data_IF_896894733496
#
_entry.id   IF_896894733496
#
_cell.length_a   1.000
_cell.length_b   1.000
_cell.length_c   1.000
_cell.angle_alpha   90.00
_cell.angle_beta   90.00
_cell.angle_gamma   90.00
#
_symmetry.space_group_name_H-M   'P 1'
#
loop_
_entity.id
_entity.type
_entity.pdbx_description
1 polymer ?
#
# COMPACT_ATOMS: atom_id res chain seq x y z
N UNK A 1 -14.03 5.65 49.42
CA UNK A 1 -14.34 5.90 47.95
C UNK A 1 -13.44 4.21 47.56
N UNK A 2 -14.38 3.50 46.97
CA UNK A 2 -13.56 2.38 46.85
C UNK A 2 -12.50 2.33 45.68
N UNK A 3 -11.24 1.57 46.19
CA UNK A 3 -10.10 1.36 45.29
C UNK A 3 -10.63 0.77 44.47
N UNK A 4 -10.99 -0.25 43.98
CA UNK A 4 -11.27 -0.99 43.41
C UNK A 4 -12.36 -0.40 41.67
N UNK A 5 -12.98 0.61 42.99
CA UNK A 5 -13.91 1.36 41.45
C UNK A 5 -12.94 2.34 40.74
N UNK A 6 -11.95 2.82 41.26
CA UNK A 6 -11.12 3.63 40.58
C UNK A 6 -10.32 2.81 39.53
N UNK A 7 -9.98 1.75 40.12
CA UNK A 7 -8.94 0.75 39.06
C UNK A 7 -10.31 0.26 37.82
N UNK A 8 -11.43 -0.15 37.91
CA UNK A 8 -12.10 -0.28 36.85
C UNK A 8 -12.36 0.52 36.30
N UNK A 9 -12.93 2.21 36.25
CA UNK A 9 -12.90 3.22 35.39
C UNK A 9 -11.33 3.68 35.11
N UNK A 10 -10.36 3.28 35.86
CA UNK A 10 -9.17 3.87 35.08
C UNK A 10 -9.05 2.58 33.72
N UNK A 11 -9.23 1.43 34.12
CA UNK A 11 -9.20 0.44 32.66
C UNK A 11 -10.31 0.61 31.47
N UNK A 12 -11.24 0.94 31.85
CA UNK A 12 -12.25 1.40 31.15
C UNK A 12 -12.25 2.89 30.16
N UNK A 13 -11.19 3.52 30.75
CA UNK A 13 -10.54 5.05 30.06
C UNK A 13 -9.59 4.71 29.21
N UNK A 14 -9.23 3.86 29.38
CA UNK A 14 -7.66 3.04 28.66
C UNK A 14 -8.56 2.18 27.43
N UNK A 15 -9.13 1.46 27.17
CA UNK A 15 -10.28 0.42 26.80
C UNK A 15 -10.78 1.64 25.61
N UNK A 16 -11.31 2.10 26.38
CA UNK A 16 -11.99 3.64 25.35
C UNK A 16 -11.13 4.46 24.52
N UNK A 17 -9.74 4.53 24.89
CA UNK A 17 -8.88 5.26 24.29
C UNK A 17 -8.22 4.89 23.20
N UNK A 18 -8.38 3.78 23.52
CA UNK A 18 -7.35 2.32 22.79
C UNK A 18 -8.33 2.71 21.39
N UNK A 19 -10.23 1.99 21.74
CA UNK A 19 -10.96 1.87 20.75
C UNK A 19 -11.19 3.23 19.87
N UNK A 20 -11.12 4.18 20.42
CA UNK A 20 -11.07 5.86 19.73
C UNK A 20 -9.74 5.83 18.86
N UNK A 21 -8.43 5.52 19.26
CA UNK A 21 -7.13 5.34 18.04
C UNK A 21 -7.21 4.75 17.39
N UNK A 22 -8.28 3.04 17.49
CA UNK A 22 -8.30 2.05 16.53
C UNK A 22 -9.13 2.71 15.19
N UNK A 23 -10.57 3.24 15.63
CA UNK A 23 -11.30 3.69 14.88
C UNK A 23 -10.44 4.80 13.78
N UNK A 24 -10.37 5.88 14.84
CA UNK A 24 -9.23 6.78 14.08
C UNK A 24 -7.79 6.30 13.07
N UNK A 25 -7.27 5.26 13.53
CA UNK A 25 -6.72 4.66 12.48
C UNK A 25 -7.34 3.68 11.27
N UNK A 26 -8.58 3.44 11.50
CA UNK A 26 -9.23 2.64 10.11
C UNK A 26 -9.66 3.76 9.42
N UNK A 27 -10.43 4.74 10.09
CA UNK A 27 -10.73 6.03 9.17
C UNK A 27 -9.94 6.58 8.29
N UNK A 28 -8.22 6.63 8.48
CA UNK A 28 -7.13 7.40 8.22
C UNK A 28 -6.60 6.47 7.11
N UNK A 29 -6.63 5.37 7.11
CA UNK A 29 -5.84 4.67 6.33
C UNK A 29 -6.16 3.17 6.04
N UNK A 30 -7.32 2.98 6.23
CA UNK A 30 -8.17 1.50 5.84
C UNK A 30 -9.57 1.94 4.60
N UNK A 31 -10.37 3.04 5.39
CA UNK A 31 -11.55 3.26 4.95
C UNK A 31 -11.12 3.92 3.62
N UNK A 32 -10.23 4.72 2.91
CA UNK A 32 -10.26 5.48 2.06
C UNK A 32 -10.04 4.14 1.00
N UNK A 33 -9.32 3.18 1.02
CA UNK A 33 -9.16 2.41 0.56
C UNK A 33 -10.02 1.35 -0.52
N UNK A 34 -11.77 2.22 0.08
CA UNK A 34 -12.52 1.24 -0.59
C UNK A 34 -13.05 1.90 -2.09
N UNK A 35 -12.43 2.76 -2.50
CA UNK A 35 -12.45 3.73 -3.73
C UNK A 35 -11.93 2.98 -4.66
N UNK A 36 -10.82 2.71 -4.43
CA UNK A 36 -9.12 2.01 -4.60
C UNK A 36 -9.85 0.46 -4.84
N UNK A 37 -10.41 -0.16 -4.00
CA UNK A 37 -11.23 -1.62 -4.32
C UNK A 37 -12.36 -1.67 -5.12
N UNK A 38 -12.87 -0.80 -4.79
CA UNK A 38 -14.82 -0.75 -5.92
C UNK A 38 -13.61 -0.42 -7.17
N UNK A 39 -12.80 0.48 -7.98
CA UNK A 39 -11.94 0.87 -9.17
C UNK A 39 -11.64 -0.33 -9.17
N UNK A 40 -10.72 -1.64 -8.59
CA UNK A 40 -10.68 -2.73 -9.32
C UNK A 40 -11.17 -3.59 -9.22
N UNK A 41 -12.49 -3.93 -8.68
CA UNK A 41 -12.99 -4.78 -8.70
C UNK A 41 -13.94 -4.35 -9.99
N UNK A 42 -14.34 -3.19 -10.35
CA UNK A 42 -15.30 -2.53 -11.89
C UNK A 42 -14.49 -2.88 -12.96
N UNK A 43 -13.19 -3.30 -13.00
CA UNK A 43 -12.31 -3.32 -14.01
C UNK A 43 -11.96 -4.82 -13.65
N UNK A 44 -12.53 -5.12 -13.13
CA UNK A 44 -12.35 -7.04 -13.11
C UNK A 44 -10.94 -7.57 -12.97
N UNK A 45 -10.14 -6.59 -12.03
CA UNK A 45 -8.58 -6.96 -12.35
C UNK A 45 -8.75 -8.10 -10.75
N UNK A 46 -8.21 -9.02 -10.79
CA UNK A 46 -7.73 -10.20 -9.96
C UNK A 46 -6.78 -9.55 -9.27
N UNK A 47 -7.06 -9.62 -7.52
CA UNK A 47 -6.05 -9.57 -6.64
C UNK A 47 -6.06 -9.69 -5.28
N UNK A 48 -5.27 -9.58 -4.47
CA UNK A 48 -5.62 -10.27 -3.12
C UNK A 48 -5.22 -8.78 -2.29
N UNK A 49 -5.67 -9.48 -1.09
CA UNK A 49 -4.75 -8.44 -0.26
C UNK A 49 -3.71 -9.29 0.89
N UNK A 50 -2.62 -8.11 0.90
CA UNK A 50 -1.08 -8.79 1.55
C UNK A 50 -1.33 -9.00 2.25
N UNK A 51 -1.91 -8.42 2.78
CA UNK A 51 -1.92 -7.89 4.64
C UNK A 51 -2.00 -6.06 4.99
N UNK A 52 -2.20 -5.76 6.34
CA UNK A 52 -2.14 -4.23 7.09
C UNK A 52 -0.69 -4.23 6.99
N UNK A 53 0.23 -3.03 6.60
CA UNK A 53 1.36 -2.56 7.18
C UNK A 53 1.05 -1.96 8.74
N UNK A 54 1.91 -1.97 9.52
CA UNK A 54 2.55 -1.11 10.72
C UNK A 54 1.17 -1.02 11.46
N UNK A 55 0.43 -1.80 11.68
CA UNK A 55 -1.27 -2.00 12.61
C UNK A 55 -0.68 -1.89 14.11
N UNK A 56 -0.25 -1.07 14.81
CA UNK A 56 -0.17 -1.49 16.06
C UNK A 56 -1.34 -2.51 16.50
N UNK A 57 -0.37 -3.17 17.51
CA UNK A 57 -0.95 -4.59 18.30
C UNK A 57 -1.46 -3.86 19.19
N UNK A 58 -1.84 -2.80 20.01
CA UNK A 58 -2.96 -2.47 20.72
C UNK A 58 -4.50 -1.87 20.01
N UNK A 59 -3.96 -2.07 18.48
CA UNK A 59 -5.19 -1.81 17.90
C UNK A 59 -5.79 -3.34 16.93
N UNK A 60 -5.53 -3.93 17.16
CA UNK A 60 -5.28 -5.62 16.22
C UNK A 60 -6.79 -5.93 16.69
N UNK A 61 -7.07 -6.21 17.36
CA UNK A 61 -8.68 -6.92 18.21
C UNK A 61 -9.73 -5.73 17.47
N UNK A 62 -9.75 -4.33 17.60
CA UNK A 62 -10.23 -3.20 17.01
C UNK A 62 -10.57 -3.53 15.39
N UNK A 63 -9.40 -3.22 14.71
CA UNK A 63 -8.98 -3.42 13.60
C UNK A 63 -9.76 -4.79 12.78
N UNK A 64 -9.18 -5.37 13.81
CA UNK A 64 -9.98 -7.32 13.22
C UNK A 64 -11.25 -7.21 13.08
N UNK A 65 -11.95 -6.78 14.31
CA UNK A 65 -13.72 -6.94 14.01
C UNK A 65 -14.03 -5.53 13.28
N UNK A 66 -13.25 -4.72 12.75
CA UNK A 66 -13.80 -3.58 11.53
C UNK A 66 -14.07 -5.02 9.90
N UNK A 67 -12.49 -5.14 9.73
CA UNK A 67 -12.12 -5.66 8.61
C UNK A 67 -13.10 -6.51 8.30
N UNK A 68 -13.16 -7.82 8.89
CA UNK A 68 -13.90 -8.95 8.81
C UNK A 68 -15.82 -8.87 9.08
N UNK A 69 -16.32 -7.22 8.64
CA UNK A 69 -17.44 -6.75 8.63
C UNK A 69 -17.59 -5.92 7.64
N UNK A 70 -18.98 -6.35 6.68
CA UNK A 70 -19.05 -5.44 5.81
C UNK A 70 -19.01 -3.88 5.95
N UNK A 71 -18.80 -3.26 4.64
CA UNK A 71 -18.21 -3.73 3.29
C UNK A 71 -16.88 -4.20 3.27
N UNK A 72 -16.17 -4.55 4.57
CA UNK A 72 -14.41 -5.16 4.11
C UNK A 72 -14.69 -6.66 4.03
N UNK A 73 -15.07 -7.37 4.48
CA UNK A 73 -15.29 -8.89 4.14
C UNK A 73 -15.54 -9.19 2.74
N UNK A 74 -16.15 -8.27 1.73
CA UNK A 74 -16.42 -8.45 0.30
C UNK A 74 -15.06 -7.97 -0.26
N UNK A 75 -14.40 -7.45 0.01
CA UNK A 75 -13.13 -7.27 -0.33
C UNK A 75 -12.08 -8.28 -0.53
N UNK A 76 -12.28 -8.96 0.67
CA UNK A 76 -11.35 -10.24 0.98
C UNK A 76 -10.96 -10.29 2.11
N UNK A 77 -11.06 -9.20 3.08
CA UNK A 77 -10.01 -9.10 4.60
C UNK A 77 -10.32 -9.97 4.83
N UNK A 78 -9.55 -10.81 6.01
CA UNK A 78 -9.37 -11.71 6.38
C UNK A 78 -8.98 -11.55 8.10
N UNK A 79 -8.44 -12.17 9.15
CA UNK A 79 -8.09 -12.03 9.90
C UNK A 79 -6.87 -12.01 10.23
N UNK A 80 -5.92 -13.24 9.43
CA UNK A 80 -4.67 -13.26 9.11
C UNK A 80 -3.80 -12.08 8.61
N UNK A 81 -4.49 -11.35 8.23
CA UNK A 81 -4.20 -10.34 7.18
C UNK A 81 -3.26 -8.66 8.45
N UNK A 82 -3.88 -9.18 9.46
CA UNK A 82 -3.16 -8.44 10.70
C UNK A 82 -1.34 -9.24 11.26
N UNK A 83 -1.35 -10.28 10.99
CA UNK A 83 0.19 -10.94 11.66
C UNK A 83 0.72 -11.16 10.24
N UNK A 84 0.80 -10.34 9.54
CA UNK A 84 2.09 -10.70 8.19
C UNK A 84 3.19 -10.10 8.52
N UNK A 85 4.22 -10.49 9.70
CA UNK A 85 5.65 -9.72 9.63
C UNK A 85 6.23 -10.11 8.58
N UNK A 86 6.08 -11.35 7.91
CA UNK A 86 6.73 -11.11 6.58
C UNK A 86 6.82 -9.83 5.76
N UNK A 87 5.71 -8.89 5.71
CA UNK A 87 4.95 -8.17 4.93
C UNK A 87 5.97 -6.66 5.33
N UNK A 88 5.59 -6.61 6.87
CA UNK A 88 6.82 -5.26 7.49
C UNK A 88 8.12 -5.44 7.05
N UNK A 89 8.79 -6.19 7.23
CA UNK A 89 9.94 -6.93 6.93
C UNK A 89 10.33 -6.34 5.52
N UNK A 90 9.46 -6.93 4.46
CA UNK A 90 9.56 -7.10 3.21
C UNK A 90 9.70 -5.02 2.82
N UNK A 91 8.91 -4.41 3.22
CA UNK A 91 8.61 -3.00 3.02
C UNK A 91 9.84 -2.03 3.68
N UNK A 92 9.67 -2.31 4.95
CA UNK A 92 11.41 -1.76 5.90
C UNK A 92 12.31 -2.52 4.54
N UNK A 93 12.87 -3.18 3.72
CA UNK A 93 13.97 -3.94 3.62
C UNK A 93 13.71 -3.22 2.18
N UNK A 94 12.76 -2.73 1.62
CA UNK A 94 12.35 -1.68 0.21
C UNK A 94 13.14 -0.25 0.70
N UNK A 95 12.63 0.02 1.49
CA UNK A 95 12.85 1.38 2.51
C UNK A 95 14.56 1.41 2.71
N UNK A 96 14.92 0.40 2.89
CA UNK A 96 16.16 -0.02 3.19
C UNK A 96 17.22 -0.09 1.85
N UNK A 97 16.80 -0.30 0.76
CA UNK A 97 17.40 -0.73 0.05
C UNK A 97 17.46 0.66 -1.85
N UNK A 98 16.02 1.30 -1.34
CA UNK A 98 15.45 2.60 -2.04
C UNK A 98 15.27 3.51 -0.89
N UNK A 99 16.42 3.85 -0.72
CA UNK A 99 16.21 5.30 0.43
C UNK A 99 15.75 6.34 0.00
N UNK A 100 15.01 7.20 0.63
CA UNK A 100 14.23 8.72 -0.01
C UNK A 100 15.36 9.65 0.28
N UNK A 101 14.99 10.26 -1.05
CA UNK A 101 16.55 11.49 -1.14
C UNK A 101 15.30 12.93 -0.47
N UNK A 102 14.36 12.78 -0.38
CA UNK A 102 13.15 14.14 0.28
C UNK A 102 12.81 13.63 1.71
N UNK A 103 13.12 14.46 2.63
CA UNK A 103 13.20 14.39 4.15
C UNK A 103 11.82 14.41 4.37
N UNK A 104 10.91 15.09 4.04
CA UNK A 104 9.43 15.29 4.21
C UNK A 104 8.31 13.97 3.70
N UNK A 105 8.90 13.40 2.45
CA UNK A 105 7.92 12.71 1.44
C UNK A 105 8.75 11.18 1.34
N UNK A 106 8.19 10.41 0.94
CA UNK A 106 9.23 8.99 0.38
C UNK A 106 9.21 9.28 -1.10
N UNK A 107 9.99 9.75 -1.92
CA UNK A 107 10.66 10.10 -3.11
C UNK A 107 11.63 9.20 -3.13
N UNK A 108 11.94 8.02 -3.62
CA UNK A 108 13.12 7.14 -4.00
C UNK A 108 14.48 8.00 -4.71
N UNK A 109 15.73 7.96 -4.81
CA UNK A 109 16.07 7.98 -5.71
C UNK A 109 16.27 6.94 -6.65
N UNK A 110 15.71 7.43 -7.48
CA UNK A 110 15.55 6.20 -8.98
C UNK A 110 15.52 7.36 -10.28
N UNK A 111 15.72 6.33 -11.34
CA UNK A 111 15.31 6.87 -12.56
C UNK A 111 14.24 7.34 -12.66
N UNK A 112 13.88 8.24 -13.26
CA UNK A 112 12.81 8.32 -14.07
C UNK A 112 12.21 7.99 -15.45
N UNK A 113 11.54 6.86 -15.90
CA UNK A 113 10.87 6.51 -16.95
C UNK A 113 10.00 7.42 -17.93
N UNK A 114 9.05 7.69 -16.73
CA UNK A 114 7.80 8.87 -17.81
C UNK A 114 6.88 9.08 -16.80
N UNK A 115 6.59 10.45 -17.03
CA UNK A 115 5.68 11.56 -16.60
C UNK A 115 4.30 11.20 -16.89
N UNK A 116 3.37 10.97 -16.05
CA UNK A 116 1.55 10.42 -16.52
C UNK A 116 0.93 11.52 -17.71
N UNK A 117 1.61 12.97 -17.75
CA UNK A 117 1.26 14.04 -18.84
C UNK A 117 1.98 13.20 -20.09
N UNK A 118 2.94 12.26 -20.27
CA UNK A 118 3.50 12.17 -21.13
C UNK A 118 2.88 10.83 -21.77
N UNK A 119 1.79 11.43 -22.93
CA UNK A 119 1.39 10.26 -23.55
C UNK A 119 1.94 10.13 -25.08
N UNK A 120 1.68 8.58 -25.13
CA UNK A 120 2.56 7.96 -26.34
C UNK A 120 1.52 8.14 -27.98
N UNK A 121 2.71 7.98 -28.86
CA UNK A 121 2.01 8.80 -30.07
C UNK A 121 0.03 8.09 -30.21
N UNK A 122 -0.07 6.80 -29.39
CA UNK A 122 -1.37 6.96 -29.91
C UNK A 122 -2.40 7.22 -28.65
N UNK A 123 -2.12 7.92 -28.09
CA UNK A 123 -3.17 8.49 -27.03
C UNK A 123 -2.77 7.45 -25.47
N UNK A 124 -2.20 6.57 -25.79
CA UNK A 124 -2.66 5.91 -24.26
C UNK A 124 -1.07 6.18 -23.21
N UNK A 125 -2.14 6.20 -21.83
CA UNK A 125 -0.50 6.20 -21.00
C UNK A 125 -0.30 4.96 -20.54
N UNK A 126 1.15 4.81 -20.80
CA UNK A 126 1.80 3.26 -20.61
C UNK A 126 3.48 3.46 -19.28
N UNK A 127 3.20 4.23 -18.75
CA UNK A 127 4.24 4.40 -18.15
C UNK A 127 4.57 3.31 -17.08
N UNK A 128 3.38 2.63 -16.30
CA UNK A 128 3.86 1.44 -15.51
C UNK A 128 4.27 0.20 -16.84
N UNK A 129 3.99 0.15 -17.84
CA UNK A 129 4.62 -0.49 -19.04
C UNK A 129 6.01 -0.09 -19.75
N UNK A 130 6.37 1.02 -19.56
CA UNK A 130 7.48 1.49 -19.91
C UNK A 130 8.82 1.07 -19.48
N UNK A 131 8.09 1.35 -17.60
CA UNK A 131 9.26 1.19 -16.66
C UNK A 131 9.49 -0.54 -16.92
N UNK A 132 8.28 -1.13 -16.49
CA UNK A 132 8.18 -2.86 -16.58
C UNK A 132 9.33 -3.54 -17.85
N UNK A 133 9.20 -2.82 -18.72
CA UNK A 133 10.10 -2.94 -20.22
C UNK A 133 11.45 -2.73 -19.87
N UNK A 134 11.72 -1.28 -19.48
CA UNK A 134 13.14 -0.84 -18.93
C UNK A 134 13.70 -1.80 -17.68
N UNK A 135 13.05 -1.88 -16.68
CA UNK A 135 13.48 -3.23 -15.92
C UNK A 135 14.01 -4.30 -16.60
N UNK A 136 13.34 -4.56 -17.11
CA UNK A 136 13.54 -6.25 -18.35
C UNK A 136 12.51 -7.06 -17.43
N UNK A 137 11.80 -6.75 -16.89
CA UNK A 137 10.36 -7.43 -15.77
C UNK A 137 9.92 -8.57 -16.34
N UNK A 138 9.57 -9.77 -15.99
CA UNK A 138 8.89 -10.62 -16.05
C UNK A 138 7.22 -10.80 -15.47
N UNK A 139 6.63 -11.28 -16.16
CA UNK A 139 5.10 -11.33 -15.52
C UNK A 139 5.46 -12.27 -13.82
N UNK A 140 5.02 -11.65 -12.82
CA UNK A 140 5.23 -12.21 -11.86
C UNK A 140 4.30 -11.41 -10.56
N UNK A 141 4.22 -11.79 -9.22
CA UNK A 141 3.40 -11.80 -8.46
C UNK A 141 4.13 -10.57 -7.76
N UNK A 142 3.13 -9.35 -7.30
CA UNK A 142 3.70 -8.04 -7.27
C UNK A 142 3.17 -7.21 -6.00
N UNK A 143 3.57 -6.98 -4.63
CA UNK A 143 2.72 -6.13 -4.24
C UNK A 143 2.79 -4.42 -4.58
N UNK A 144 1.74 -4.08 -4.29
CA UNK A 144 1.34 -2.63 -4.04
C UNK A 144 0.89 -2.08 -3.19
N UNK A 145 1.65 -1.19 -2.65
CA UNK A 145 1.93 -0.59 -1.16
C UNK A 145 1.58 1.47 -1.65
N UNK A 146 0.18 1.44 -1.20
CA UNK A 146 -0.53 3.35 -1.49
C UNK A 146 0.29 3.53 -0.03
N UNK A 147 1.10 4.75 0.04
CA UNK A 147 1.74 5.06 1.39
C UNK A 147 1.03 5.74 2.14
N UNK A 148 0.08 6.44 1.65
CA UNK A 148 -1.03 7.21 2.19
C UNK A 148 -2.16 5.76 3.47
N UNK A 149 -1.92 4.82 2.87
CA UNK A 149 -2.32 3.79 3.56
C UNK A 149 -2.04 2.58 4.43
N UNK A 150 -2.87 1.71 4.66
CA UNK A 150 -2.15 0.68 5.38
C UNK A 150 -2.41 -0.56 5.17
N UNK A 151 -3.06 -1.22 3.61
CA UNK A 151 -3.47 -2.02 2.72
C UNK A 151 -2.21 -1.64 1.55
N UNK A 152 -1.68 -3.61 1.77
CA UNK A 152 -0.95 -3.37 0.42
C UNK A 152 -1.73 -5.03 0.00
N UNK A 153 -1.69 -4.61 -1.77
CA UNK A 153 -2.26 -5.60 -2.41
C UNK A 153 -1.41 -6.45 -3.17
N UNK A 154 -1.65 -7.49 -3.57
CA UNK A 154 -0.97 -8.80 -3.99
C UNK A 154 -1.59 -8.99 -5.34
N UNK A 155 -0.93 -8.80 -6.57
CA UNK A 155 -1.84 -8.96 -7.91
C UNK A 155 -0.28 -9.42 -8.73
N UNK A 156 -0.64 -9.76 -10.24
CA UNK A 156 -0.64 -9.93 -11.32
C UNK A 156 0.44 -8.91 -11.64
N UNK A 157 1.65 -8.56 -12.07
CA UNK A 157 2.27 -7.51 -12.43
C UNK A 157 1.96 -7.03 -14.05
N UNK A 158 1.70 -8.36 -15.29
CA UNK A 158 0.73 -8.32 -16.26
C UNK A 158 -0.69 -7.84 -16.22
N UNK A 159 -1.25 -8.06 -15.04
CA UNK A 159 -2.84 -7.86 -14.74
C UNK A 159 -2.55 -6.34 -14.49
N UNK A 160 -2.08 -5.59 -13.41
CA UNK A 160 -2.27 -4.80 -13.17
C UNK A 160 -1.52 -3.51 -14.70
N UNK A 161 -0.31 -3.82 -15.24
CA UNK A 161 -0.33 -3.46 -16.05
C UNK A 161 -1.24 -3.11 -17.72
N UNK A 162 -1.89 -3.89 -17.65
CA UNK A 162 -2.93 -4.21 -18.46
C UNK A 162 -4.05 -2.92 -18.08
N UNK A 163 -4.52 -2.50 -17.08
CA UNK A 163 -5.17 -1.86 -16.50
C UNK A 163 -4.65 -0.55 -15.54
N UNK A 164 -3.37 0.16 -16.19
CA UNK A 164 -2.78 1.60 -15.87
C UNK A 164 -3.97 2.64 -16.52
N UNK A 165 -4.86 2.63 -14.97
CA UNK A 165 -5.99 3.17 -15.10
C UNK A 165 -5.48 5.08 -13.85
N UNK A 166 -6.21 6.10 -14.12
CA UNK A 166 -6.34 7.10 -13.55
C UNK A 166 -6.81 7.04 -12.08
N UNK A 167 -7.68 6.05 -12.12
CA UNK A 167 -8.36 6.07 -10.88
C UNK A 167 -7.44 5.01 -9.93
N UNK A 168 -6.54 4.31 -10.39
CA UNK A 168 -5.43 3.32 -9.39
C UNK A 168 -4.20 4.11 -9.15
N UNK A 169 -3.95 5.23 -10.07
CA UNK A 169 -2.70 5.67 -9.72
C UNK A 169 -3.08 7.25 -10.60
N UNK A 170 -3.35 7.80 -9.17
CA UNK A 170 -3.61 9.29 -9.38
C UNK A 170 -2.89 9.89 -7.90
N UNK A 171 -2.65 10.99 -7.75
CA UNK A 171 -1.85 11.83 -6.42
C UNK A 171 -2.65 12.07 -5.51
N UNK A 172 -3.89 11.44 -5.63
CA UNK A 172 -5.20 11.48 -4.66
C UNK A 172 -4.89 10.49 -3.63
N UNK A 173 -4.11 9.44 -4.21
CA UNK A 173 -4.15 8.42 -3.48
C UNK A 173 -2.54 8.21 -3.04
N UNK A 174 -1.92 9.09 -3.09
CA UNK A 174 -0.68 9.65 -2.61
C UNK A 174 0.95 8.40 -3.52
N UNK A 175 1.52 8.27 -2.87
CA UNK A 175 2.83 7.95 -3.80
C UNK A 175 2.23 5.96 -3.21
N UNK A 176 2.46 5.60 -4.39
CA UNK A 176 2.16 3.99 -3.95
C UNK A 176 3.73 3.52 -5.10
N UNK A 177 3.78 2.39 -4.28
CA UNK A 177 5.06 1.73 -4.22
C UNK A 177 4.59 0.01 -4.69
N UNK A 178 5.68 -0.42 -6.33
CA UNK A 178 5.18 -1.49 -6.58
C UNK A 178 6.23 -2.32 -6.25
N UNK A 179 6.60 -3.57 -5.82
CA UNK A 179 8.02 -4.60 -5.79
C UNK A 179 7.32 -5.30 -5.50
N UNK A 180 8.73 -6.56 -5.64
CA UNK A 180 8.76 -7.98 -5.71
C UNK A 180 9.14 -8.15 -4.36
N UNK A 181 8.63 -9.49 -4.19
CA UNK A 181 8.76 -10.48 -3.02
C UNK A 181 9.75 -10.30 -2.62
N UNK A 182 11.39 -10.30 -3.54
CA UNK A 182 12.75 -10.35 -2.78
C UNK A 182 13.16 -8.99 -2.99
N UNK A 183 12.35 -8.00 -2.65
CA UNK A 183 12.49 -6.50 -2.94
C UNK A 183 13.74 -6.04 -3.58
N UNK A 184 14.22 -6.86 -4.59
CA UNK A 184 15.43 -6.70 -5.57
C UNK A 184 14.68 -5.42 -6.84
N UNK A 185 14.12 -4.83 -6.95
CA UNK A 185 13.82 -3.93 -8.06
C UNK A 185 12.26 -2.75 -7.07
N UNK A 186 12.45 -1.62 -7.25
CA UNK A 186 11.05 -1.14 -7.18
C UNK A 186 10.95 -0.39 -8.47
N UNK A 187 9.54 -0.07 -8.27
CA UNK A 187 8.78 0.91 -9.20
C UNK A 187 7.96 1.73 -8.06
N UNK A 188 7.97 2.86 -8.46
CA UNK A 188 7.25 3.96 -7.69
C UNK A 188 6.44 5.48 -8.88
N UNK A 189 5.57 5.47 -8.27
CA UNK A 189 4.49 6.24 -8.51
C UNK A 189 4.47 7.54 -7.71
N UNK A 190 4.74 8.73 -8.27
CA UNK A 190 4.81 9.88 -7.22
C UNK A 190 3.61 10.61 -7.30
N UNK A 191 3.28 11.72 -6.51
CA UNK A 191 2.68 13.11 -6.25
C UNK A 191 2.86 14.01 -7.64
N UNK A 192 4.26 13.87 -8.05
CA UNK A 192 4.91 14.70 -9.07
C UNK A 192 3.78 13.67 -10.55
N UNK A 193 3.20 12.98 -10.40
CA UNK A 193 2.93 11.90 -11.14
C UNK A 193 4.06 11.08 -11.96
N UNK A 194 4.62 11.24 -11.60
CA UNK A 194 6.37 10.09 -11.63
C UNK A 194 5.93 8.71 -11.74
N UNK A 195 6.72 8.00 -12.76
CA UNK A 195 7.11 6.96 -12.75
C UNK A 195 8.63 6.66 -12.42
N UNK A 196 9.34 6.12 -11.69
CA UNK A 196 10.42 5.94 -11.01
C UNK A 196 10.24 4.57 -11.06
N UNK A 197 11.37 4.06 -11.21
CA UNK A 197 11.91 2.37 -11.46
C UNK A 197 13.70 2.13 -10.95
N UNK A 198 13.81 1.12 -10.70
CA UNK A 198 15.33 0.63 -10.43
C UNK A 198 15.32 -0.76 -9.76
N UNK A 199 16.46 -1.13 -10.34
CA UNK A 199 17.25 -2.54 -9.48
C UNK A 199 18.03 -1.79 -8.61
N UNK A 200 18.21 -3.09 -7.20
CA UNK A 200 19.03 -2.76 -6.50
C UNK A 200 20.39 -3.12 -6.71
N UNK A 201 20.72 -4.16 -6.98
CA UNK A 201 21.97 -4.52 -7.78
C UNK A 201 22.17 -3.79 -9.05
N UNK A 202 21.25 -3.34 -9.65
CA UNK A 202 22.05 -2.14 -10.70
C UNK A 202 22.69 -0.55 -10.14
N UNK A 203 21.85 -0.39 -9.23
CA UNK A 203 22.09 0.75 -8.54
C UNK A 203 23.95 1.39 -8.00
N UNK A 204 24.35 0.12 -7.04
CA UNK A 204 25.84 0.10 -6.73
C UNK A 204 26.58 -0.16 -7.64
N UNK A 205 26.69 -0.44 -9.10
CA UNK A 205 27.66 -0.10 -9.79
C UNK A 205 27.84 1.07 -10.80
#
# INVERSE_FOLDING_TARGET
MNNDKRIQLEQKRQQLQVKIKAEAYIDQYIKPMQEIFDCIRQQGVAYQIAGLAYVPAEYHVHVEQTITQTPYDAYGFQPDHLQKFHLAHLINTIFDRFPSINPLRYVPDLPEYANYHGVSSDGARNGLHRVIQELGLMDQQVYVYYLNYGVVLQLSLTELSNHEHEDLFNPWHGDVMIFADHADWLISFTLEEEWLGGNFFKIQT
#
